data_IF_139707198080
#
_entry.id   IF_139707198080
#
_cell.length_a   1.000
_cell.length_b   1.000
_cell.length_c   1.000
_cell.angle_alpha   90.00
_cell.angle_beta   90.00
_cell.angle_gamma   90.00
#
_symmetry.space_group_name_H-M   'P 1'
#
loop_
_entity.id
_entity.type
_entity.pdbx_description
1 polymer ?
#
# COMPACT_ATOMS: atom_id res chain seq x y z
N UNK A 1 -12.97 -23.81 -11.28
CA UNK A 1 -13.59 -23.50 -9.85
C UNK A 1 -13.79 -21.85 -9.67
N UNK A 2 -14.61 -21.20 -9.83
CA UNK A 2 -14.30 -20.09 -8.73
C UNK A 2 -14.64 -19.84 -7.49
N UNK A 3 -13.72 -19.41 -6.72
CA UNK A 3 -13.36 -19.61 -5.24
C UNK A 3 -14.63 -18.00 -4.61
N UNK A 4 -15.98 -18.47 -4.18
CA UNK A 4 -16.85 -17.52 -3.69
C UNK A 4 -16.43 -16.73 -2.70
N UNK A 5 -15.62 -15.77 -3.00
CA UNK A 5 -14.87 -15.06 -1.84
C UNK A 5 -15.05 -13.53 -3.39
N UNK A 6 -15.91 -12.75 -2.17
CA UNK A 6 -16.48 -11.07 -2.99
C UNK A 6 -17.51 -11.83 -3.90
N UNK A 7 -18.84 -11.83 -3.09
CA UNK A 7 -20.22 -12.09 -3.97
C UNK A 7 -20.32 -10.93 -4.56
N UNK A 8 -20.77 -11.33 -6.41
CA UNK A 8 -20.88 -10.53 -6.83
C UNK A 8 -22.21 -9.04 -6.71
N UNK A 9 -22.33 -7.93 -6.29
CA UNK A 9 -23.17 -7.35 -6.47
C UNK A 9 -23.55 -6.13 -5.10
N UNK A 10 -22.48 -5.78 -4.16
CA UNK A 10 -22.17 -5.21 -3.08
C UNK A 10 -21.12 -4.04 -3.80
N UNK A 11 -21.55 -2.82 -3.30
CA UNK A 11 -20.76 -0.99 -3.53
C UNK A 11 -19.61 -1.24 -3.39
N UNK A 12 -19.82 -1.96 -1.75
CA UNK A 12 -18.41 -2.41 -0.85
C UNK A 12 -17.70 -3.66 -1.20
N UNK A 13 -16.40 -3.40 -1.55
CA UNK A 13 -16.01 -4.81 -1.64
C UNK A 13 -15.64 -5.92 -0.57
N UNK A 14 -14.61 -6.51 -0.41
CA UNK A 14 -14.89 -7.99 0.47
C UNK A 14 -14.41 -7.48 1.72
N UNK A 15 -14.86 -6.25 1.96
CA UNK A 15 -15.03 -6.07 3.93
C UNK A 15 -16.51 -6.56 4.13
N UNK A 16 -16.56 -7.05 5.17
CA UNK A 16 -17.92 -6.98 5.84
C UNK A 16 -18.47 -6.03 6.85
N UNK A 17 -18.83 -4.84 6.15
CA UNK A 17 -19.46 -3.73 6.74
C UNK A 17 -19.24 -2.52 5.58
N UNK A 18 -19.12 -1.08 6.64
CA UNK A 18 -19.37 -0.06 6.09
C UNK A 18 -17.79 0.43 6.86
N UNK A 19 -16.68 0.37 5.93
CA UNK A 19 -15.20 1.10 6.00
C UNK A 19 -15.25 2.56 6.76
N UNK A 20 -14.69 2.73 7.59
CA UNK A 20 -14.32 3.85 8.52
C UNK A 20 -13.92 4.96 7.57
N UNK A 21 -14.27 6.45 8.23
CA UNK A 21 -13.86 7.27 7.45
C UNK A 21 -12.03 7.69 6.77
N UNK A 22 -11.48 7.89 8.09
CA UNK A 22 -10.38 7.90 8.79
C UNK A 22 -9.31 6.63 8.38
N UNK A 23 -9.22 5.74 7.18
CA UNK A 23 -8.45 4.72 6.97
C UNK A 23 -8.09 4.73 6.11
N UNK A 24 -6.49 3.90 5.50
CA UNK A 24 -5.92 3.42 4.54
C UNK A 24 -5.46 2.59 4.26
N UNK A 25 -5.25 2.04 2.44
CA UNK A 25 -4.92 0.53 2.18
C UNK A 25 -3.66 0.04 2.13
N UNK A 26 -3.45 -0.71 3.04
CA UNK A 26 -1.88 -1.67 3.33
C UNK A 26 -2.36 -3.01 2.11
N UNK A 27 -1.48 -3.34 1.41
CA UNK A 27 -1.60 -4.44 1.25
C UNK A 27 -0.37 -4.78 0.98
N UNK A 28 0.02 -6.57 0.90
CA UNK A 28 1.37 -7.44 1.12
C UNK A 28 1.14 -8.43 -0.16
N UNK A 29 1.91 -8.52 -0.92
CA UNK A 29 2.68 -9.68 -1.61
C UNK A 29 3.32 -10.55 -1.33
N UNK A 30 3.01 -11.14 -0.33
CA UNK A 30 4.36 -11.62 0.18
C UNK A 30 5.48 -12.84 -0.61
N UNK A 31 4.70 -13.10 -1.26
CA UNK A 31 5.02 -14.22 -2.66
C UNK A 31 6.39 -13.63 -3.63
N UNK A 32 5.94 -12.91 -4.22
CA UNK A 32 6.26 -11.61 -5.17
C UNK A 32 7.38 -10.34 -4.38
N UNK A 33 8.36 -10.48 -4.95
CA UNK A 33 9.17 -9.09 -5.32
C UNK A 33 9.04 -8.60 -6.45
N UNK A 34 8.67 -7.56 -5.97
CA UNK A 34 8.53 -6.14 -7.37
C UNK A 34 9.55 -5.22 -7.63
N UNK A 35 10.09 -4.98 -8.72
CA UNK A 35 10.73 -3.54 -8.93
C UNK A 35 9.84 -2.29 -9.25
N UNK A 36 8.21 -2.49 -9.40
CA UNK A 36 7.45 -1.63 -9.71
C UNK A 36 6.42 -2.44 -9.49
N UNK A 37 5.06 -1.62 -9.31
CA UNK A 37 3.58 -2.08 -9.04
C UNK A 37 2.55 -0.50 -9.51
N UNK A 38 1.56 -0.91 -10.29
CA UNK A 38 0.76 0.30 -10.49
C UNK A 38 -0.73 -0.40 -9.97
N UNK A 39 -1.74 0.57 -9.46
CA UNK A 39 -2.54 -0.08 -8.93
C UNK A 39 -3.66 0.91 -10.16
N UNK A 40 -4.37 0.21 -10.91
CA UNK A 40 -5.27 1.11 -11.91
C UNK A 40 -6.32 0.62 -11.43
N UNK A 41 -7.35 1.51 -10.61
CA UNK A 41 -8.89 1.59 -10.31
C UNK A 41 -9.49 2.45 -10.61
N UNK A 42 -10.29 2.10 -12.14
CA UNK A 42 -11.11 3.05 -12.70
C UNK A 42 -12.68 3.25 -11.83
N UNK A 43 -12.86 4.36 -11.60
CA UNK A 43 -13.91 4.88 -11.56
C UNK A 43 -13.59 5.73 -9.33
N UNK A 44 -11.97 5.22 -8.95
CA UNK A 44 -11.53 5.88 -7.30
C UNK A 44 -11.27 7.40 -7.28
N UNK A 45 -12.06 7.71 -8.14
CA UNK A 45 -11.72 9.48 -8.38
C UNK A 45 -12.58 10.37 -6.95
N UNK A 46 -13.32 9.58 -5.69
CA UNK A 46 -13.26 9.86 -4.82
C UNK A 46 -12.45 9.35 -3.65
N UNK A 47 -11.58 8.13 -4.04
CA UNK A 47 -10.37 7.94 -3.12
C UNK A 47 -9.30 8.74 -2.69
N UNK A 48 -9.51 9.62 -1.93
CA UNK A 48 -7.96 10.18 -2.02
C UNK A 48 -7.04 9.52 -0.72
N UNK A 49 -7.70 8.74 -0.13
CA UNK A 49 -6.13 7.72 1.43
C UNK A 49 -5.42 7.47 0.79
N UNK A 50 -4.51 6.87 0.95
CA UNK A 50 -3.14 6.67 0.18
C UNK A 50 -3.16 5.23 0.03
N UNK A 51 -2.48 4.24 -0.68
CA UNK A 51 -2.79 3.32 -1.01
C UNK A 51 -1.13 2.44 -0.72
N UNK A 52 -1.07 1.60 -0.01
CA UNK A 52 0.60 0.87 -0.15
C UNK A 52 0.45 -0.55 -0.13
N UNK A 53 1.50 -1.32 -0.92
CA UNK A 53 1.71 -2.31 -0.96
C UNK A 53 2.97 -2.52 -1.03
N UNK A 54 3.34 -3.60 -0.27
CA UNK A 54 4.60 -4.59 0.51
C UNK A 54 4.68 -5.39 -0.49
N UNK A 55 6.25 -5.96 -1.14
CA UNK A 55 6.76 -7.13 -1.58
C UNK A 55 7.28 -7.64 -0.70
N UNK A 56 7.70 -9.09 -1.39
CA UNK A 56 8.29 -10.14 -0.90
C UNK A 56 9.41 -9.33 -0.70
N UNK A 57 10.70 -9.61 0.84
CA UNK A 57 11.74 -8.54 1.07
C UNK A 57 12.87 -9.69 0.09
N UNK A 58 14.06 -9.41 0.30
CA UNK A 58 15.16 -9.58 -1.09
C UNK A 58 16.54 -9.34 -0.21
N UNK A 59 17.40 -10.14 -0.03
CA UNK A 59 18.31 -10.02 0.29
C UNK A 59 19.46 -9.72 -1.39
N UNK A 60 20.13 -8.85 -0.76
CA UNK A 60 21.27 -8.33 -2.32
C UNK A 60 22.43 -7.44 -1.36
N UNK A 61 23.40 -8.12 -1.57
CA UNK A 61 24.76 -8.33 -0.84
C UNK A 61 24.49 -8.72 0.74
N UNK A 62 25.25 -7.77 1.90
CA UNK A 62 24.65 -7.62 2.96
C UNK A 62 23.83 -6.69 3.13
N UNK A 63 22.28 -6.56 2.15
CA UNK A 63 21.50 -5.70 2.65
C UNK A 63 19.83 -6.50 2.39
N UNK A 64 19.13 -6.17 3.15
CA UNK A 64 17.92 -6.50 3.28
C UNK A 64 16.86 -5.17 2.26
N UNK A 65 16.16 -5.38 1.11
CA UNK A 65 15.82 -4.58 0.42
C UNK A 65 13.84 -5.19 0.97
N UNK A 66 13.04 -4.18 1.11
CA UNK A 66 11.45 -3.97 1.07
C UNK A 66 11.04 -3.61 -0.18
N UNK A 67 10.53 -4.24 -0.72
CA UNK A 67 9.58 -3.47 -2.68
C UNK A 67 8.64 -3.03 -1.77
N UNK A 68 8.16 -1.49 -1.75
CA UNK A 68 7.23 -0.70 -1.89
C UNK A 68 6.58 0.02 -2.54
N UNK A 69 5.43 -0.33 -2.80
CA UNK A 69 4.88 1.01 -3.72
C UNK A 69 3.96 1.46 -2.98
N UNK A 70 3.75 2.84 -3.05
CA UNK A 70 2.94 3.98 -2.86
C UNK A 70 1.89 4.93 -4.03
N UNK A 71 1.32 4.73 -3.69
CA UNK A 71 0.14 5.13 -4.82
C UNK A 71 -0.86 6.52 -4.25
N UNK A 72 -0.94 7.91 -4.75
CA UNK A 72 -1.58 8.75 -4.25
C UNK A 72 -2.70 9.55 -4.81
N UNK A 73 -3.44 9.72 -4.45
CA UNK A 73 -4.36 10.97 -5.09
C UNK A 73 -3.51 12.53 -5.78
N UNK A 74 -3.14 12.85 -6.38
CA UNK A 74 -2.77 14.16 -6.97
C UNK A 74 -3.67 14.91 -6.51
N UNK A 75 -4.55 15.30 -5.96
CA UNK A 75 -5.72 16.35 -5.54
C UNK A 75 -5.00 16.38 -3.98
N UNK A 76 -4.36 15.25 -3.76
CA UNK A 76 -4.23 15.22 -1.88
C UNK A 76 -2.77 15.51 -1.75
N UNK A 77 -1.90 14.61 -2.34
CA UNK A 77 -0.72 14.86 -2.41
C UNK A 77 0.23 14.91 -3.72
N UNK A 78 1.64 15.90 -3.72
CA UNK A 78 1.87 15.62 -4.77
C UNK A 78 3.64 14.44 -4.71
N UNK A 79 4.64 14.91 -5.74
CA UNK A 79 6.12 14.47 -5.67
C UNK A 79 7.04 14.47 -4.82
N UNK A 80 6.17 16.18 -3.55
CA UNK A 80 7.53 16.11 -2.26
C UNK A 80 7.04 15.70 -1.35
N UNK A 81 5.76 15.64 -1.11
CA UNK A 81 4.49 14.74 0.09
C UNK A 81 5.04 12.88 0.22
N UNK A 82 5.00 12.73 -1.36
CA UNK A 82 5.62 11.31 -1.09
C UNK A 82 6.98 11.08 -0.90
N UNK A 83 7.92 12.30 -2.00
CA UNK A 83 9.45 11.58 -1.08
C UNK A 83 10.00 11.57 0.30
N UNK A 84 9.12 12.72 0.82
CA UNK A 84 9.26 13.13 2.10
C UNK A 84 9.20 11.81 3.15
N UNK A 85 7.44 11.15 2.58
CA UNK A 85 7.03 9.58 3.47
C UNK A 85 7.76 9.07 3.81
N UNK A 86 8.41 8.59 2.03
CA UNK A 86 9.44 7.65 1.53
C UNK A 86 10.65 7.53 2.69
N UNK A 87 11.23 8.99 2.61
CA UNK A 87 12.54 9.17 3.33
C UNK A 87 12.45 9.09 5.08
N UNK A 88 11.53 9.26 5.59
CA UNK A 88 10.70 9.56 6.84
C UNK A 88 10.97 7.84 7.30
N UNK A 89 10.39 7.55 6.59
CA UNK A 89 10.02 5.79 6.97
C UNK A 89 11.10 4.99 6.45
N UNK A 90 11.79 5.49 6.14
CA UNK A 90 13.46 4.62 5.53
C UNK A 90 13.89 5.10 6.98
N UNK A 91 14.09 5.90 7.29
CA UNK A 91 14.72 6.30 8.64
C UNK A 91 14.19 5.64 9.58
N UNK A 92 12.85 5.74 9.85
CA UNK A 92 12.09 5.14 11.21
C UNK A 92 12.13 3.48 11.11
N UNK A 93 12.39 2.69 9.79
CA UNK A 93 13.09 1.15 9.64
C UNK A 93 14.53 1.46 10.01
N UNK A 94 14.90 2.44 9.98
CA UNK A 94 16.81 2.39 10.38
C UNK A 94 16.81 2.27 11.81
N UNK A 95 15.66 2.71 12.46
CA UNK A 95 16.12 3.17 14.03
C UNK A 95 14.52 2.75 14.30
N UNK A 96 14.47 1.22 14.86
CA UNK A 96 12.64 1.03 14.97
C UNK A 96 13.09 0.96 16.74
N UNK A 97 13.91 1.76 17.43
CA UNK A 97 13.35 2.25 18.83
C UNK A 97 12.26 2.51 19.64
N UNK A 98 11.00 2.96 18.39
CA UNK A 98 9.85 3.37 18.53
C UNK A 98 9.23 2.16 19.05
N UNK A 99 9.21 0.84 18.75
CA UNK A 99 8.72 -0.29 18.70
C UNK A 99 8.46 -0.80 20.27
N UNK A 100 9.68 -0.56 21.11
CA UNK A 100 9.30 -0.65 22.25
C UNK A 100 8.35 0.08 23.46
#
# INVERSE_FOLDING_TARGET
MQNSWCATGAPTGCTPGRKPADVFDISSLPWTAFTGLNLNAPGNATHMSPNFTFGKYVHREDKLFLPLAVQMHHAAADGFHTARLINEFQEMLADPSWLD
#
